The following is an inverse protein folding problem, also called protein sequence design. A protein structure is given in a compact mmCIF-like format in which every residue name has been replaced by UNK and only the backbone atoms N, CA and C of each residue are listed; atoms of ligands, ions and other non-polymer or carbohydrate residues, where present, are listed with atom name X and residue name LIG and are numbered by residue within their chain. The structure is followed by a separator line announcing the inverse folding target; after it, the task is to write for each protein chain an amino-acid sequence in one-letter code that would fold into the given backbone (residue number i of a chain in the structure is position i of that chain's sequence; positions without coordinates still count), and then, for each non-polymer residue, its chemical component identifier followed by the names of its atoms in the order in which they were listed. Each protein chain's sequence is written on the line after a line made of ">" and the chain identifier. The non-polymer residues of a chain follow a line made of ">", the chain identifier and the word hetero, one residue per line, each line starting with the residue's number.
data_IF_976946902583
#
_entry.id   IF_976946902583
#
_cell.length_a   1.000
_cell.length_b   1.000
_cell.length_c   1.000
_cell.angle_alpha   90.00
_cell.angle_beta   90.00
_cell.angle_gamma   90.00
#
_symmetry.space_group_name_H-M   'P 1'
#
loop_
_entity.id
_entity.type
_entity.pdbx_description
1 polymer ?
#
# COMPACT_ATOMS: atom_id res chain seq x y z
N UNK A 1 -10.02 -3.08 -22.20
CA UNK A 1 -10.00 -2.29 -20.40
C UNK A 1 -8.38 -1.24 -20.63
N UNK A 2 -8.94 -0.25 -21.07
CA UNK A 2 -7.55 0.72 -21.45
C UNK A 2 -7.19 1.41 -19.76
N UNK A 3 -8.13 1.68 -18.63
CA UNK A 3 -8.52 2.10 -17.46
C UNK A 3 -6.81 1.17 -16.57
N UNK A 4 -7.41 -0.53 -16.60
CA UNK A 4 -6.29 -1.37 -15.58
C UNK A 4 -5.01 -0.79 -16.30
N UNK A 5 -4.85 -0.87 -17.35
CA UNK A 5 -3.36 -0.78 -17.98
C UNK A 5 -2.68 0.53 -18.02
N UNK A 6 -3.67 1.59 -17.62
CA UNK A 6 -2.92 2.76 -17.27
C UNK A 6 -2.88 3.09 -15.70
N UNK A 7 -3.36 2.38 -14.69
CA UNK A 7 -3.27 2.61 -13.46
C UNK A 7 -2.58 1.68 -12.95
N UNK A 8 -2.20 0.49 -13.89
CA UNK A 8 -1.40 -0.24 -12.88
C UNK A 8 -0.48 -0.81 -11.91
N UNK A 9 0.72 0.13 -12.54
CA UNK A 9 1.41 0.73 -11.35
C UNK A 9 0.65 1.15 -9.26
N UNK A 10 -0.46 2.35 -9.73
CA UNK A 10 -0.56 2.30 -8.56
C UNK A 10 -1.89 1.21 -8.29
N UNK A 11 -2.83 0.46 -8.72
CA UNK A 11 -3.37 -0.45 -8.47
C UNK A 11 -2.87 -1.91 -7.78
N UNK A 12 -1.68 -2.14 -8.43
CA UNK A 12 -0.54 -3.02 -7.72
C UNK A 12 -0.15 -3.04 -6.28
N UNK A 13 0.50 -1.28 -6.04
CA UNK A 13 0.89 -0.84 -5.05
C UNK A 13 -0.14 -0.81 -3.92
N UNK A 14 -1.33 -0.55 -4.39
CA UNK A 14 -2.53 -0.34 -3.31
C UNK A 14 -3.13 -1.82 -3.12
N UNK A 15 -2.62 -3.02 -3.93
CA UNK A 15 -3.12 -4.25 -3.38
C UNK A 15 -1.85 -4.67 -2.52
N UNK A 16 -0.68 -3.94 -2.62
CA UNK A 16 -0.04 -4.32 -1.91
C UNK A 16 0.33 -3.50 -0.54
N UNK A 17 -0.51 -2.51 -0.34
CA UNK A 17 -0.21 -2.02 0.77
C UNK A 17 -1.92 -2.68 1.77
N UNK A 18 -2.54 -2.67 0.80
CA UNK A 18 -3.62 -3.81 1.50
C UNK A 18 -3.81 -5.25 1.87
N UNK A 19 -2.25 -5.74 1.70
CA UNK A 19 -1.66 -7.19 1.85
C UNK A 19 -1.11 -6.35 3.12
N UNK A 20 -0.24 -5.72 3.07
CA UNK A 20 0.56 -5.48 4.49
C UNK A 20 -0.36 -5.43 5.61
N UNK A 21 -1.87 -4.18 5.47
CA UNK A 21 -2.51 -4.57 6.92
C UNK A 21 -3.26 -5.51 7.05
N UNK A 22 -3.65 -6.41 6.41
CA UNK A 22 -3.91 -7.63 6.62
C UNK A 22 -3.40 -8.54 6.97
N UNK A 23 -2.29 -8.55 6.65
CA UNK A 23 -0.70 -10.07 7.62
C UNK A 23 -0.38 -9.02 8.86
N UNK A 24 -1.00 -7.42 9.10
CA UNK A 24 -0.17 -7.52 10.28
C UNK A 24 -1.74 -7.36 11.29
N UNK A 25 -2.89 -7.51 10.89
CA UNK A 25 -4.50 -7.75 11.99
C UNK A 25 -4.11 -9.34 11.97
N UNK A 26 -3.98 -10.02 10.91
CA UNK A 26 -3.34 -11.83 10.74
C UNK A 26 -2.90 -12.19 11.95
N UNK A 27 -1.16 -11.93 11.96
CA UNK A 27 -0.31 -11.69 12.84
C UNK A 27 -0.52 -11.45 14.39
N UNK A 28 -1.08 -10.10 14.56
CA UNK A 28 -1.22 -9.74 16.01
C UNK A 28 0.12 -9.16 16.55
N UNK A 29 -0.15 -9.03 18.00
CA UNK A 29 0.40 -8.73 18.86
C UNK A 29 0.75 -9.19 20.34
N UNK A 30 1.92 -9.87 20.77
CA UNK A 30 1.74 -10.38 22.04
C UNK A 30 3.14 -10.07 22.87
N UNK A 31 2.65 -10.46 24.13
CA UNK A 31 4.06 -10.71 24.82
C UNK A 31 4.78 -11.94 25.38
N UNK A 32 5.82 -11.99 25.13
CA UNK A 32 6.78 -13.33 25.43
C UNK A 32 7.07 -13.41 26.49
N UNK A 33 7.75 -14.64 26.94
CA UNK A 33 8.17 -15.18 28.18
C UNK A 33 8.86 -14.10 28.79
N UNK A 34 9.69 -13.30 28.08
CA UNK A 34 10.57 -12.20 28.65
C UNK A 34 10.16 -11.18 28.71
N UNK A 35 8.89 -10.73 28.83
CA UNK A 35 7.88 -9.49 28.93
C UNK A 35 8.54 -8.57 27.45
N UNK A 36 8.97 -9.07 26.47
CA UNK A 36 9.14 -8.63 25.09
C UNK A 36 7.49 -8.85 24.54
N UNK A 37 7.29 -7.68 24.16
CA UNK A 37 6.01 -7.00 23.41
C UNK A 37 6.85 -7.55 21.36
N UNK A 38 6.07 -9.21 21.16
CA UNK A 38 6.37 -9.46 19.87
C UNK A 38 5.32 -8.79 18.57
N UNK A 39 5.27 -8.05 17.70
CA UNK A 39 4.68 -7.65 16.42
C UNK A 39 5.03 -7.35 15.73
N UNK A 40 4.49 -7.42 14.43
CA UNK A 40 5.02 -7.24 12.48
C UNK A 40 4.96 -5.97 12.69
N UNK A 41 5.98 -4.98 13.37
CA UNK A 41 5.79 -3.66 13.53
C UNK A 41 6.33 -3.34 12.21
N UNK A 42 7.29 -4.22 11.23
CA UNK A 42 8.10 -3.33 9.82
C UNK A 42 6.37 -3.26 8.83
N UNK A 43 5.73 -3.82 9.03
CA UNK A 43 4.29 -4.22 8.09
C UNK A 43 3.05 -2.46 8.35
N UNK A 44 3.52 -1.93 9.30
CA UNK A 44 2.92 -0.31 9.56
C UNK A 44 3.04 -0.06 8.50
N UNK A 45 4.88 1.10 8.79
CA UNK A 45 5.47 1.83 8.23
C UNK A 45 5.25 1.47 6.26
N UNK A 46 5.62 -0.44 6.06
CA UNK A 46 5.48 -0.62 4.83
C UNK A 46 4.16 -0.12 4.53
N UNK A 47 3.14 -0.50 4.67
CA UNK A 47 1.57 -0.25 4.32
C UNK A 47 1.62 1.37 4.16
N UNK A 48 2.26 2.51 4.89
CA UNK A 48 2.15 3.81 4.67
C UNK A 48 2.60 4.16 3.46
N UNK A 49 4.03 3.72 3.22
CA UNK A 49 4.75 3.72 2.22
C UNK A 49 4.20 3.32 0.79
N UNK A 50 3.81 2.62 0.62
CA UNK A 50 3.41 1.75 -0.37
C UNK A 50 1.59 2.55 -0.59
N UNK A 51 1.12 2.93 0.54
CA UNK A 51 -0.17 3.68 -0.14
C UNK A 51 -0.06 4.85 -0.42
N UNK A 52 0.94 5.72 0.23
CA UNK A 52 1.98 6.70 -0.90
C UNK A 52 2.15 6.98 -1.93
N UNK A 53 3.02 6.05 -2.07
CA UNK A 53 3.14 5.62 -3.45
C UNK A 53 2.50 5.29 -4.35
N UNK A 54 1.26 4.52 -3.64
CA UNK A 54 0.10 4.20 -4.98
C UNK A 54 -0.86 6.13 -5.17
N UNK A 55 -0.69 6.45 -4.05
CA UNK A 55 -1.74 7.63 -4.64
C UNK A 55 -1.06 8.68 -4.92
N UNK A 56 0.26 8.90 -5.21
CA UNK A 56 1.27 9.83 -5.86
C UNK A 56 1.46 8.88 -7.15
N UNK A 57 1.21 7.99 -7.58
CA UNK A 57 1.50 7.06 -8.85
C UNK A 57 0.12 7.34 -9.57
N UNK A 58 -1.14 7.12 -9.04
CA UNK A 58 -2.55 7.63 -9.32
C UNK A 58 -3.00 8.43 -9.79
N UNK A 59 -2.28 10.06 -8.98
CA UNK A 59 -2.48 11.17 -9.55
C UNK A 59 -0.94 11.94 -10.58
N UNK A 60 -0.24 11.32 -10.56
CA UNK A 60 0.51 11.64 -11.93
C UNK A 60 0.39 11.25 -12.97
N UNK A 61 -0.42 10.02 -12.79
CA UNK A 61 -1.05 9.05 -14.05
C UNK A 61 -2.30 9.98 -14.53
N UNK A 62 -3.17 10.34 -13.29
CA UNK A 62 -4.65 11.40 -13.61
C UNK A 62 -4.32 12.37 -14.06
N UNK A 63 -3.25 13.38 -13.54
CA UNK A 63 -2.94 14.51 -14.26
C UNK A 63 -2.12 14.22 -15.97
N UNK A 64 -1.46 13.22 -16.01
CA UNK A 64 -1.35 12.72 -17.64
C UNK A 64 -2.58 12.89 -18.04
N UNK A 65 -3.24 11.97 -17.71
CA UNK A 65 -4.30 11.56 -18.59
C UNK A 65 -5.71 12.86 -19.13
N UNK A 66 -5.54 13.83 -18.40
CA UNK A 66 -6.35 15.01 -17.97
C UNK A 66 -5.76 15.92 -19.09
N UNK A 67 -4.23 16.33 -19.04
CA UNK A 67 -3.22 17.21 -19.89
C UNK A 67 -3.91 16.38 -21.25
N UNK A 68 -3.29 15.55 -21.61
CA UNK A 68 -3.98 14.84 -23.02
C UNK A 68 -4.99 14.45 -23.29
N UNK A 69 -6.40 14.53 -22.66
CA UNK A 69 -7.77 14.59 -22.84
C UNK A 69 -7.75 16.10 -23.25
N UNK A 70 -7.30 17.16 -22.45
CA UNK A 70 -7.96 18.58 -23.18
C UNK A 70 -7.20 18.90 -24.25
#
# INVERSE_FOLDING_TARGET
>A
MKFITTYKLSIALLIISLICLVSYQLQGSYIDENGMLVEPFALIPLFWLCLVLAAVSGLVTFFKEFIKNT
#
